data_IF_853372352764
#
_entry.id   IF_853372352764
#
_cell.length_a   1.000
_cell.length_b   1.000
_cell.length_c   1.000
_cell.angle_alpha   90.00
_cell.angle_beta   90.00
_cell.angle_gamma   90.00
#
_symmetry.space_group_name_H-M   'P 1'
#
loop_
_entity.id
_entity.type
_entity.pdbx_description
1 polymer ?
#
# COMPACT_ATOMS: atom_id res chain seq x y z
N UNK A 1 -84.69 -1.67 -20.46
CA UNK A 1 -83.99 -3.34 -21.12
C UNK A 1 -82.69 -2.39 -21.23
N UNK A 2 -81.61 -2.43 -20.43
CA UNK A 2 -80.04 -1.79 -20.41
C UNK A 2 -79.24 -2.80 -20.35
N UNK A 3 -78.42 -2.99 -21.51
CA UNK A 3 -77.31 -3.72 -21.88
C UNK A 3 -76.38 -3.29 -21.26
N UNK A 4 -75.25 -4.46 -20.25
CA UNK A 4 -74.00 -4.15 -19.90
C UNK A 4 -73.17 -4.83 -20.83
N UNK A 5 -72.37 -4.18 -21.07
CA UNK A 5 -71.40 -4.66 -21.69
C UNK A 5 -69.94 -4.30 -20.89
N UNK A 6 -69.30 -5.65 -20.79
CA UNK A 6 -68.30 -5.59 -19.49
C UNK A 6 -67.03 -5.80 -20.73
N UNK A 7 -66.11 -4.77 -19.90
CA UNK A 7 -64.80 -4.52 -20.62
C UNK A 7 -63.98 -5.22 -19.73
N UNK A 8 -63.22 -6.37 -20.36
CA UNK A 8 -62.31 -6.90 -20.06
C UNK A 8 -60.77 -6.16 -20.19
N UNK A 9 -59.95 -5.73 -19.07
CA UNK A 9 -58.55 -5.33 -19.00
C UNK A 9 -57.91 -6.56 -18.91
N UNK A 10 -57.25 -7.06 -20.30
CA UNK A 10 -55.88 -7.36 -19.71
C UNK A 10 -54.42 -6.47 -19.28
N UNK A 11 -54.35 -7.06 -18.39
CA UNK A 11 -52.84 -6.29 -17.99
C UNK A 11 -51.87 -7.27 -17.94
N UNK A 12 -51.03 -7.00 -19.39
CA UNK A 12 -49.90 -7.72 -19.47
C UNK A 12 -48.70 -7.04 -18.13
N UNK A 13 -48.55 -7.88 -17.26
CA UNK A 13 -47.69 -7.90 -16.40
C UNK A 13 -46.09 -8.44 -17.02
N UNK A 14 -45.81 -7.09 -17.64
CA UNK A 14 -43.92 -7.27 -18.16
C UNK A 14 -43.16 -7.44 -16.55
N UNK A 15 -42.82 -8.96 -16.41
CA UNK A 15 -41.78 -9.49 -15.77
C UNK A 15 -40.18 -8.37 -16.05
N UNK A 16 -39.91 -7.57 -15.75
CA UNK A 16 -37.74 -7.54 -16.27
C UNK A 16 -37.18 -7.84 -15.28
N UNK A 17 -36.64 -9.01 -15.98
CA UNK A 17 -35.99 -9.78 -15.19
C UNK A 17 -34.72 -9.47 -15.39
N UNK A 18 -34.43 -8.26 -14.02
CA UNK A 18 -32.99 -7.53 -13.75
C UNK A 18 -31.92 -8.78 -13.47
N UNK A 19 -31.62 -8.87 -14.60
CA UNK A 19 -30.09 -9.78 -14.37
C UNK A 19 -28.90 -9.07 -13.60
N UNK A 20 -28.95 -9.51 -11.92
CA UNK A 20 -27.87 -9.35 -11.35
C UNK A 20 -26.51 -9.87 -11.49
N UNK A 21 -25.36 -8.75 -12.46
CA UNK A 21 -23.88 -9.20 -12.83
C UNK A 21 -23.58 -9.18 -11.83
N UNK A 22 -23.46 -10.32 -11.06
CA UNK A 22 -22.59 -10.23 -9.86
C UNK A 22 -21.02 -10.57 -10.77
N UNK A 23 -20.42 -9.51 -10.31
CA UNK A 23 -18.97 -9.06 -10.87
C UNK A 23 -18.36 -9.84 -9.41
N UNK A 24 -18.05 -11.03 -10.03
CA UNK A 24 -17.01 -11.76 -9.55
C UNK A 24 -16.14 -10.75 -9.34
N UNK A 25 -15.42 -10.71 -7.66
CA UNK A 25 -14.27 -10.31 -7.20
C UNK A 25 -13.04 -11.09 -8.45
N UNK A 26 -12.52 -10.86 -9.41
CA UNK A 26 -11.49 -11.46 -9.94
C UNK A 26 -10.22 -11.62 -9.44
N UNK A 27 -9.97 -12.31 -8.62
CA UNK A 27 -8.98 -12.84 -7.61
C UNK A 27 -7.25 -12.27 -8.01
N UNK A 28 -6.79 -11.65 -7.87
CA UNK A 28 -5.49 -10.83 -8.09
C UNK A 28 -4.41 -12.40 -8.73
N UNK A 29 -4.06 -12.76 -9.55
CA UNK A 29 -3.02 -13.67 -10.33
C UNK A 29 -1.79 -13.77 -8.85
N UNK A 30 -1.70 -14.70 -8.42
CA UNK A 30 -0.40 -14.97 -7.34
C UNK A 30 0.67 -14.30 -8.04
N UNK A 31 1.04 -14.06 -7.02
CA UNK A 31 2.51 -12.39 -7.45
C UNK A 31 4.05 -13.46 -8.08
N UNK A 32 4.39 -12.91 -8.96
CA UNK A 32 5.38 -13.52 -10.04
C UNK A 32 6.41 -12.38 -10.25
N UNK A 33 8.03 -13.67 -10.00
CA UNK A 33 9.45 -12.54 -10.09
C UNK A 33 9.59 -12.38 -11.98
N UNK A 34 8.86 -12.92 -13.04
CA UNK A 34 9.29 -12.36 -14.07
C UNK A 34 8.47 -11.37 -14.23
N UNK A 35 7.45 -10.92 -14.04
CA UNK A 35 6.73 -9.90 -14.21
C UNK A 35 7.14 -8.53 -13.22
N UNK A 36 7.23 -8.69 -11.91
CA UNK A 36 8.35 -8.18 -11.25
C UNK A 36 9.29 -7.47 -11.84
N UNK A 37 10.32 -8.51 -12.32
CA UNK A 37 11.11 -7.98 -13.22
C UNK A 37 10.83 -6.55 -14.65
N UNK A 38 9.87 -7.03 -14.90
CA UNK A 38 8.81 -6.25 -15.86
C UNK A 38 8.73 -4.68 -15.14
N UNK A 39 8.02 -4.70 -13.96
CA UNK A 39 7.54 -3.86 -13.28
C UNK A 39 8.92 -2.83 -12.57
N UNK A 40 10.28 -3.75 -11.86
CA UNK A 40 11.51 -2.99 -11.83
C UNK A 40 11.98 -2.09 -13.08
N UNK A 41 11.62 -2.71 -14.58
CA UNK A 41 12.39 -1.82 -15.20
C UNK A 41 11.33 -1.03 -15.53
N UNK A 42 10.01 -0.67 -16.11
CA UNK A 42 8.61 0.17 -16.06
C UNK A 42 8.81 1.42 -15.06
N UNK A 43 8.97 0.91 -13.80
CA UNK A 43 8.75 1.76 -13.10
C UNK A 43 10.13 2.84 -12.74
N UNK A 44 11.25 2.94 -13.76
CA UNK A 44 12.53 3.35 -13.93
C UNK A 44 13.88 2.99 -12.26
N UNK A 45 13.34 1.89 -11.85
CA UNK A 45 13.90 1.44 -10.34
C UNK A 45 15.68 0.95 -11.32
N UNK A 46 15.08 0.11 -12.64
CA UNK A 46 16.61 -0.54 -12.89
C UNK A 46 17.76 0.87 -13.67
N UNK A 47 17.11 1.99 -13.95
CA UNK A 47 18.10 3.00 -14.22
C UNK A 47 19.09 3.70 -13.05
N UNK A 48 18.56 3.39 -11.54
CA UNK A 48 19.84 3.46 -10.87
C UNK A 48 20.08 1.98 -10.05
N UNK A 49 19.53 0.91 -10.07
CA UNK A 49 19.61 -0.39 -9.05
C UNK A 49 20.03 -1.13 -10.18
N UNK A 50 21.09 -0.78 -10.68
CA UNK A 50 21.58 -2.48 -11.63
C UNK A 50 23.19 -2.40 -11.21
N UNK A 51 23.91 -3.56 -11.75
CA UNK A 51 25.39 -3.16 -11.77
C UNK A 51 25.93 -2.79 -12.88
N UNK A 52 26.72 -1.74 -12.41
CA UNK A 52 26.83 -0.15 -13.46
C UNK A 52 25.91 0.64 -14.09
N UNK A 53 25.27 0.74 -13.06
CA UNK A 53 23.79 1.73 -13.30
C UNK A 53 24.52 2.93 -13.10
N UNK A 54 23.41 3.84 -13.32
CA UNK A 54 24.20 5.08 -12.79
C UNK A 54 25.15 5.54 -11.53
N UNK A 55 26.39 5.96 -11.61
CA UNK A 55 27.28 5.74 -11.00
C UNK A 55 27.28 6.11 -9.79
N UNK A 56 27.10 5.40 -8.57
CA UNK A 56 26.90 5.20 -6.94
C UNK A 56 25.52 5.85 -6.69
N UNK A 57 24.53 5.80 -7.08
CA UNK A 57 23.17 6.57 -7.27
C UNK A 57 22.28 5.50 -6.17
N UNK A 58 22.28 4.48 -6.83
CA UNK A 58 21.39 3.13 -6.08
C UNK A 58 22.57 1.58 -5.44
N UNK A 59 22.48 1.33 -4.84
CA UNK A 59 23.02 -0.30 -4.73
C UNK A 59 22.24 -0.89 -5.75
N UNK A 60 23.59 -2.04 -6.05
CA UNK A 60 23.39 -2.69 -7.42
C UNK A 60 22.52 -3.88 -7.15
N UNK A 61 21.51 -4.27 -7.81
CA UNK A 61 20.19 -5.20 -8.26
C UNK A 61 20.52 -5.89 -7.11
N UNK A 62 22.06 -6.98 -7.34
CA UNK A 62 22.08 -7.97 -6.34
C UNK A 62 21.84 -8.05 -4.88
N UNK A 63 22.42 -7.05 -4.08
CA UNK A 63 22.13 -6.20 -2.84
C UNK A 63 20.97 -6.41 -2.70
N UNK A 64 19.98 -5.43 -3.85
CA UNK A 64 18.58 -5.66 -3.34
C UNK A 64 17.86 -6.90 -3.09
N UNK A 65 18.35 -7.80 -4.34
CA UNK A 65 17.40 -9.49 -4.51
C UNK A 65 18.28 -10.32 -3.41
N UNK A 66 17.37 -10.10 -2.25
CA UNK A 66 18.41 -11.04 -1.52
C UNK A 66 16.93 -11.76 -0.18
N UNK A 67 17.07 -13.27 0.60
CA UNK A 67 15.70 -12.99 1.04
C UNK A 67 15.33 -12.32 2.41
N UNK A 68 14.37 -11.52 2.27
CA UNK A 68 14.00 -10.88 3.46
C UNK A 68 12.47 -11.25 3.54
N UNK A 69 11.78 -10.54 4.65
CA UNK A 69 10.20 -10.46 5.29
C UNK A 69 9.66 -8.98 4.34
N UNK A 70 8.39 -9.33 4.13
CA UNK A 70 7.35 -8.44 3.29
C UNK A 70 7.82 -6.88 3.71
N UNK A 71 7.13 -7.32 5.14
CA UNK A 71 7.11 -6.18 5.65
C UNK A 71 8.62 -5.04 6.35
N UNK A 72 9.87 -6.27 6.35
CA UNK A 72 11.23 -5.39 6.47
C UNK A 72 11.54 -4.78 5.41
N UNK A 73 10.88 -5.21 3.40
CA UNK A 73 11.23 -4.86 2.55
C UNK A 73 10.71 -3.37 2.35
N UNK A 74 9.43 -3.22 2.90
CA UNK A 74 8.48 -2.14 3.26
C UNK A 74 9.12 -1.04 3.96
N UNK A 75 9.72 -1.60 4.74
CA UNK A 75 10.53 -0.58 5.64
C UNK A 75 11.33 0.13 4.86
N UNK A 76 12.18 -1.05 4.43
CA UNK A 76 13.61 -0.18 3.89
C UNK A 76 13.04 0.62 2.55
N UNK A 77 11.80 0.32 1.90
CA UNK A 77 11.26 0.70 0.40
C UNK A 77 11.26 3.04 1.71
N UNK A 78 10.42 2.86 1.99
CA UNK A 78 10.11 3.64 2.81
C UNK A 78 11.35 4.71 3.44
N UNK A 79 11.98 3.66 3.82
CA UNK A 79 13.29 5.07 4.47
C UNK A 79 14.46 5.37 3.18
N UNK A 80 14.16 4.98 2.21
CA UNK A 80 14.62 5.09 1.17
C UNK A 80 13.93 6.06 0.42
N UNK A 81 12.41 6.06 0.10
CA UNK A 81 11.96 7.04 -0.89
C UNK A 81 11.69 8.05 -0.60
N UNK A 82 12.52 9.43 0.25
CA UNK A 82 12.42 10.41 0.21
C UNK A 82 13.72 10.78 -0.86
N UNK A 83 15.08 10.05 -0.47
CA UNK A 83 16.14 10.33 -1.37
C UNK A 83 15.84 9.90 -2.80
N UNK A 84 15.23 8.77 -3.16
CA UNK A 84 14.92 8.40 -4.51
C UNK A 84 13.82 9.52 -5.30
N UNK A 85 12.97 10.17 -4.48
CA UNK A 85 11.91 11.30 -5.13
C UNK A 85 13.26 12.11 -4.95
N UNK A 86 14.00 12.63 -4.61
CA UNK A 86 15.00 13.74 -4.90
C UNK A 86 15.71 13.41 -5.96
N UNK A 87 16.25 12.36 -6.14
CA UNK A 87 17.12 11.76 -7.43
C UNK A 87 16.12 11.92 -8.34
N UNK A 88 15.16 11.12 -8.99
CA UNK A 88 13.95 10.89 -10.10
C UNK A 88 13.65 12.80 -10.40
N UNK A 89 13.59 13.49 -9.69
CA UNK A 89 12.99 14.84 -9.58
C UNK A 89 14.29 15.63 -10.68
N UNK A 90 15.13 15.38 -9.97
CA UNK A 90 16.56 15.34 -10.32
C UNK A 90 17.05 14.91 -11.80
N UNK A 91 16.74 13.69 -12.01
CA UNK A 91 16.36 13.55 -13.63
C UNK A 91 15.34 13.53 -13.98
N UNK A 92 14.14 14.71 -13.75
CA UNK A 92 13.60 14.81 -15.06
C UNK A 92 12.29 13.67 -14.94
N UNK A 93 12.18 12.62 -13.88
CA UNK A 93 11.15 11.50 -14.02
C UNK A 93 10.56 11.77 -12.73
N UNK A 94 9.01 11.48 -13.10
CA UNK A 94 7.91 11.34 -12.58
C UNK A 94 8.16 10.49 -11.13
N UNK A 95 7.76 10.34 -10.32
CA UNK A 95 7.54 9.26 -9.28
C UNK A 95 6.32 8.05 -9.42
N UNK A 96 6.91 7.23 -9.77
CA UNK A 96 6.14 6.30 -10.30
C UNK A 96 4.96 5.86 -9.67
N UNK A 97 3.97 6.09 -10.10
CA UNK A 97 2.58 4.75 -9.29
C UNK A 97 2.81 3.79 -9.74
N UNK A 98 2.73 2.77 -8.74
CA UNK A 98 3.17 1.46 -8.42
C UNK A 98 1.68 0.94 -7.55
N UNK A 99 0.80 -0.15 -8.32
CA UNK A 99 -0.13 -0.86 -7.72
C UNK A 99 0.09 -1.96 -6.57
N UNK A 100 -0.77 -2.12 -6.31
CA UNK A 100 -0.64 -3.37 -4.88
C UNK A 100 -0.44 -4.74 -6.01
N UNK A 101 -0.80 -5.15 -7.11
CA UNK A 101 -0.42 -5.99 -8.18
C UNK A 101 1.01 -5.94 -8.10
N UNK A 102 1.54 -5.01 -8.82
CA UNK A 102 2.70 -4.51 -9.23
C UNK A 102 3.65 -4.33 -8.03
N UNK A 103 3.22 -4.23 -7.07
CA UNK A 103 3.85 -3.94 -6.06
C UNK A 103 4.30 -5.63 -5.16
N UNK A 104 3.20 -6.35 -5.11
CA UNK A 104 3.27 -7.44 -4.85
C UNK A 104 4.68 -8.78 -6.00
N UNK A 105 4.76 -8.30 -7.47
CA UNK A 105 5.22 -9.17 -8.23
C UNK A 105 6.21 -8.44 -7.74
N UNK A 106 6.92 -7.12 -7.91
CA UNK A 106 8.22 -6.51 -7.28
C UNK A 106 8.79 -7.16 -6.40
N UNK A 107 7.60 -7.52 -5.09
CA UNK A 107 8.17 -8.12 -4.09
C UNK A 107 8.95 -9.56 -4.54
N UNK A 108 8.00 -10.06 -5.07
CA UNK A 108 8.20 -11.46 -5.38
C UNK A 108 10.05 -11.18 -6.55
N UNK A 109 10.45 -10.39 -6.90
CA UNK A 109 11.59 -10.66 -8.09
C UNK A 109 12.45 -9.75 -6.88
N UNK A 110 12.15 -9.59 -5.81
CA UNK A 110 13.43 -8.77 -5.00
C UNK A 110 13.21 -10.00 -3.70
N UNK A 111 12.81 -10.96 -3.81
CA UNK A 111 12.80 -11.98 -2.78
C UNK A 111 12.47 -12.12 -1.64
N UNK A 112 10.97 -10.91 -1.49
CA UNK A 112 10.38 -10.91 -0.40
C UNK A 112 9.39 -12.05 -0.19
N UNK A 113 9.40 -12.14 0.76
CA UNK A 113 8.45 -13.15 1.39
C UNK A 113 7.89 -12.91 2.74
N UNK A 114 6.66 -12.38 2.32
CA UNK A 114 5.69 -12.84 4.36
C UNK A 114 6.40 -13.63 5.18
N UNK A 115 6.46 -15.01 5.12
CA UNK A 115 6.83 -16.20 5.89
C UNK A 115 8.74 -15.59 6.69
N UNK A 116 9.01 -14.34 5.87
CA UNK A 116 10.45 -14.12 6.78
C UNK A 116 10.10 -12.96 7.58
N UNK A 117 8.84 -12.35 7.93
CA UNK A 117 8.77 -11.79 8.71
C UNK A 117 8.36 -11.82 10.16
N UNK A 118 9.36 -11.65 11.35
CA UNK A 118 8.78 -12.30 12.75
C UNK A 118 6.95 -12.18 12.87
N UNK A 119 6.67 -12.34 14.09
CA UNK A 119 5.29 -12.57 14.48
C UNK A 119 5.19 -11.06 15.07
N UNK A 120 4.42 -10.09 14.80
CA UNK A 120 4.44 -8.62 15.28
C UNK A 120 4.75 -8.40 17.01
N UNK A 121 5.19 -7.98 17.24
CA UNK A 121 5.14 -7.42 19.14
C UNK A 121 4.17 -6.50 19.05
N UNK A 122 2.85 -6.58 19.45
CA UNK A 122 2.02 -5.17 19.37
C UNK A 122 2.39 -4.04 20.45
N UNK A 123 3.17 -4.59 21.57
CA UNK A 123 3.70 -3.29 22.01
C UNK A 123 4.66 -2.24 22.03
N UNK A 124 5.47 -2.92 21.04
CA UNK A 124 6.75 -2.74 20.24
C UNK A 124 5.69 -1.44 19.39
N UNK A 125 5.15 -2.29 18.30
CA UNK A 125 4.19 -1.39 17.41
C UNK A 125 3.06 0.27 17.68
N UNK A 126 2.85 0.26 18.90
CA UNK A 126 2.18 0.84 19.89
C UNK A 126 3.06 1.58 19.99
N UNK A 127 4.48 1.67 20.86
CA UNK A 127 5.66 1.98 21.02
C UNK A 127 5.99 3.05 19.47
N UNK A 128 6.53 1.89 18.25
CA UNK A 128 7.00 2.62 17.06
C UNK A 128 5.80 3.93 16.78
N UNK A 129 4.52 3.69 17.04
CA UNK A 129 3.27 4.61 16.55
C UNK A 129 3.64 5.86 16.87
N UNK A 130 3.84 5.61 18.16
CA UNK A 130 4.10 7.36 19.47
C UNK A 130 5.49 8.01 19.29
N UNK A 131 6.45 6.70 19.08
CA UNK A 131 7.79 7.36 18.96
C UNK A 131 8.36 7.80 17.44
N UNK A 132 8.24 7.53 16.55
CA UNK A 132 7.95 7.85 15.24
C UNK A 132 7.14 9.01 14.82
N UNK A 133 6.67 9.80 16.07
CA UNK A 133 5.76 10.82 15.51
C UNK A 133 4.95 10.90 14.62
N UNK A 134 3.99 9.24 14.20
CA UNK A 134 2.98 9.33 13.47
C UNK A 134 2.05 10.02 13.39
N UNK A 135 1.32 10.51 15.41
CA UNK A 135 0.52 10.62 15.89
C UNK A 135 0.49 12.74 15.77
N UNK A 136 2.15 12.84 15.30
CA UNK A 136 1.58 14.37 14.95
C UNK A 136 0.56 14.86 14.00
N UNK A 137 0.88 14.06 12.43
CA UNK A 137 -0.13 13.73 11.73
C UNK A 137 -1.60 13.47 12.34
N UNK A 138 -1.05 11.73 12.49
CA UNK A 138 -2.53 11.23 11.95
C UNK A 138 -3.11 11.07 13.17
N UNK A 139 -4.64 10.84 13.50
CA UNK A 139 -4.81 9.76 14.68
C UNK A 139 -4.83 8.54 14.95
N UNK A 140 -5.24 7.75 15.92
CA UNK A 140 -5.54 6.42 15.85
C UNK A 140 -6.75 6.46 17.14
N UNK A 141 -7.40 6.18 16.44
CA UNK A 141 -9.13 6.00 17.36
C UNK A 141 -9.32 7.43 17.62
N UNK A 142 -9.42 8.16 16.93
CA UNK A 142 -9.57 9.60 16.90
C UNK A 142 -8.32 10.24 17.92
N UNK A 143 -7.56 9.89 18.68
CA UNK A 143 -6.33 10.61 19.31
C UNK A 143 -5.60 10.84 18.74
N UNK A 144 -5.02 12.02 18.51
CA UNK A 144 -3.71 12.77 18.02
C UNK A 144 -4.28 13.98 16.73
N UNK A 145 -3.40 13.72 15.84
CA UNK A 145 -3.00 14.69 14.72
C UNK A 145 -4.34 14.80 13.70
N UNK A 146 -4.39 15.52 13.01
CA UNK A 146 -5.78 15.48 11.96
C UNK A 146 -5.21 15.94 10.56
N UNK A 147 -4.11 15.71 10.28
CA UNK A 147 -3.79 16.27 9.25
C UNK A 147 -3.65 15.15 7.72
N UNK A 148 -3.72 13.74 8.51
CA UNK A 148 -3.88 12.40 7.75
C UNK A 148 -5.00 12.14 8.35
N UNK A 149 -5.61 10.75 7.55
CA UNK A 149 -6.40 9.81 7.83
C UNK A 149 -6.14 9.19 8.97
N UNK A 150 -7.17 8.62 10.05
CA UNK A 150 -7.31 8.13 11.36
C UNK A 150 -6.66 6.52 10.28
N UNK A 151 -5.88 6.74 11.48
CA UNK A 151 -5.27 5.02 11.30
C UNK A 151 -5.89 3.80 11.32
N UNK A 152 -6.42 3.92 12.65
CA UNK A 152 -7.75 3.01 12.95
C UNK A 152 -8.82 2.25 12.04
N UNK A 153 -9.28 3.66 10.92
CA UNK A 153 -9.90 3.34 9.93
C UNK A 153 -9.77 2.79 8.67
N UNK A 154 -7.92 2.82 8.69
CA UNK A 154 -7.14 2.10 7.30
C UNK A 154 -6.94 0.95 7.32
N UNK A 155 -7.75 -0.11 8.02
CA UNK A 155 -7.31 -1.18 7.90
C UNK A 155 -7.06 -2.12 6.98
N UNK A 156 -8.08 -2.30 6.17
CA UNK A 156 -8.10 -2.71 4.71
C UNK A 156 -6.32 -2.70 3.58
N UNK A 157 -5.97 -1.70 4.30
CA UNK A 157 -4.66 -0.70 3.87
C UNK A 157 -2.96 -1.93 4.63
N UNK A 158 -3.44 -2.40 5.66
CA UNK A 158 -2.43 -2.96 6.12
C UNK A 158 -2.11 -4.63 5.88
N UNK A 159 -2.67 -5.01 4.89
CA UNK A 159 -2.52 -6.40 4.82
C UNK A 159 -2.81 -6.99 3.34
N UNK A 160 -2.91 -6.91 2.05
CA UNK A 160 -1.24 -8.07 2.26
C UNK A 160 0.28 -6.89 2.28
N UNK A 161 0.93 -7.25 2.54
CA UNK A 161 1.73 -6.40 2.41
C UNK A 161 2.29 -5.46 1.50
N UNK A 162 1.67 -6.64 0.24
CA UNK A 162 2.04 -5.14 -1.06
C UNK A 162 0.94 -4.29 -1.05
N UNK A 163 -0.50 -4.56 -0.64
CA UNK A 163 -1.20 -3.37 -0.42
C UNK A 163 -0.25 -2.06 0.55
N UNK A 164 0.37 -2.09 1.78
CA UNK A 164 0.90 -1.15 2.43
C UNK A 164 2.11 -0.70 1.83
N UNK A 165 2.95 -1.57 1.16
CA UNK A 165 3.94 -1.34 0.42
C UNK A 165 3.41 0.04 -0.56
N UNK A 166 2.15 -0.18 -1.49
CA UNK A 166 2.09 0.35 -2.78
C UNK A 166 1.53 1.65 -2.05
N UNK A 167 0.67 1.40 -0.82
CA UNK A 167 0.16 2.96 0.36
C UNK A 167 1.12 3.48 0.24
N UNK A 168 1.87 3.00 1.32
CA UNK A 168 2.87 3.99 1.49
C UNK A 168 3.91 4.47 0.69
N UNK A 169 4.16 3.88 -0.29
CA UNK A 169 4.73 4.36 -1.66
C UNK A 169 4.13 5.39 -2.01
N UNK A 170 2.98 5.32 -2.67
CA UNK A 170 2.34 6.56 -3.38
C UNK A 170 1.96 7.73 -2.33
N UNK A 171 2.02 7.32 -0.97
CA UNK A 171 2.32 8.66 -0.32
C UNK A 171 3.22 9.33 0.61
N UNK A 172 4.45 8.86 0.03
CA UNK A 172 5.44 9.03 0.53
C UNK A 172 6.40 10.62 -0.09
N UNK A 173 5.93 11.68 -0.89
CA UNK A 173 6.09 12.42 -1.35
C UNK A 173 5.08 14.18 -0.73
N UNK A 174 3.70 13.49 -0.76
CA UNK A 174 3.25 14.17 0.28
C UNK A 174 3.43 14.03 1.68
N UNK A 175 3.85 12.85 2.59
CA UNK A 175 3.95 13.16 3.61
C UNK A 175 5.72 13.27 4.27
N UNK A 176 6.54 13.19 3.39
CA UNK A 176 7.73 13.93 3.10
C UNK A 176 7.91 15.50 3.47
N UNK A 177 6.71 16.05 2.33
CA UNK A 177 6.37 17.69 2.48
C UNK A 177 6.00 17.97 3.82
N UNK A 178 4.48 17.28 4.06
CA UNK A 178 4.13 17.73 5.10
C UNK A 178 5.11 17.55 6.21
N UNK A 179 5.74 16.53 6.44
CA UNK A 179 7.47 16.03 7.69
C UNK A 179 7.36 17.65 7.77
N UNK A 180 8.20 18.11 6.51
CA UNK A 180 9.23 19.37 6.49
C UNK A 180 8.20 20.64 7.15
N UNK A 181 7.74 21.03 6.31
CA UNK A 181 6.33 21.96 6.73
C UNK A 181 6.10 22.01 8.48
N UNK A 182 5.52 21.16 8.87
CA UNK A 182 6.04 20.17 10.04
C UNK A 182 6.73 20.62 10.92
N UNK A 183 8.10 20.99 10.78
CA UNK A 183 9.00 20.56 11.49
C UNK A 183 9.58 19.16 11.71
N UNK A 184 8.94 18.45 11.10
CA UNK A 184 8.71 17.22 12.06
C UNK A 184 10.09 16.18 10.94
N UNK A 185 10.85 15.36 12.00
CA UNK A 185 11.61 14.68 11.25
C UNK A 185 11.00 13.44 10.33
N UNK A 186 11.24 13.05 9.03
CA UNK A 186 10.80 12.18 8.53
C UNK A 186 11.11 10.46 9.39
N UNK A 187 9.99 9.87 9.44
CA UNK A 187 10.47 8.93 10.31
C UNK A 187 11.24 7.36 9.51
N UNK A 188 12.30 6.60 10.01
CA UNK A 188 12.76 5.95 9.54
C UNK A 188 12.67 4.34 10.66
N UNK A 189 12.69 3.17 9.83
CA UNK A 189 12.12 1.88 10.40
C UNK A 189 13.24 1.35 10.36
N UNK A 190 13.56 0.58 11.29
CA UNK A 190 14.91 -0.38 11.73
C UNK A 190 14.47 -1.53 12.57
N UNK A 191 15.00 -2.71 11.67
CA UNK A 191 14.55 -4.23 12.39
C UNK A 191 13.51 -4.42 12.34
N UNK A 192 12.69 -5.24 12.74
CA UNK A 192 10.82 -5.77 13.16
C UNK A 192 9.91 -4.49 13.65
N UNK A 193 10.39 -3.10 13.30
CA UNK A 193 9.57 -1.95 13.39
C UNK A 193 8.22 -1.62 12.85
N UNK A 194 8.54 -2.07 11.26
CA UNK A 194 7.70 -1.62 10.19
C UNK A 194 6.95 -3.18 10.86
N UNK A 195 7.18 -4.50 11.27
CA UNK A 195 6.25 -5.55 11.47
C UNK A 195 5.48 -5.46 12.46
N UNK A 196 5.93 -4.93 13.70
CA UNK A 196 5.23 -4.54 15.05
C UNK A 196 4.53 -3.24 14.90
N UNK A 197 4.53 -2.35 14.17
CA UNK A 197 3.75 -1.36 13.90
C UNK A 197 2.76 -1.66 13.10
N UNK A 198 2.77 -2.29 12.40
CA UNK A 198 1.55 -2.77 11.20
C UNK A 198 0.51 -4.23 12.22
N UNK A 199 1.34 -5.04 12.63
CA UNK A 199 0.62 -5.87 13.52
C UNK A 199 -0.05 -5.10 14.71
N UNK A 200 0.33 -3.76 15.28
CA UNK A 200 -0.61 -3.01 16.17
C UNK A 200 -1.89 -2.65 15.57
N UNK A 201 -1.37 -1.31 14.30
CA UNK A 201 -2.14 -0.64 13.81
C UNK A 201 -3.77 -1.87 12.95
N UNK A 202 -3.10 -3.29 12.81
CA UNK A 202 -4.20 -4.16 12.47
C UNK A 202 -5.60 -4.51 13.87
N UNK A 203 -4.94 -4.07 14.84
CA UNK A 203 -6.06 -3.83 16.00
C UNK A 203 -6.70 -3.19 16.30
N UNK A 204 -6.66 -1.78 15.67
CA UNK A 204 -7.33 -1.11 15.67
C UNK A 204 -8.75 -0.50 15.66
N UNK A 205 -9.56 -1.50 15.04
CA UNK A 205 -10.73 -1.22 14.99
C UNK A 205 -11.30 -2.50 15.71
N UNK A 206 -11.18 -2.92 16.40
CA UNK A 206 -12.06 -4.41 17.45
C UNK A 206 -11.78 -4.47 18.49
N UNK A 207 -12.04 -3.70 19.46
CA UNK A 207 -13.36 -4.43 20.69
C UNK A 207 -14.15 -3.31 20.80
N UNK A 208 -14.92 -3.18 21.20
CA UNK A 208 -15.82 -2.68 21.92
C UNK A 208 -15.67 -2.33 23.17
#
# INVERSE_FOLDING_TARGET
>A
MKSWCARASLLLGAALCEAVLVQGAIAQPPADAERGRAVFAAKHCASCHVAGGLQGVGPALERLRRPQGAYELTGRLWNHAPAMFTVLKQEGIGWPAISAAEMADLMAYLQADPKGDPPPDLSKGRMTLISKGCLKCHSFRREGGRLGPDLAERRADYAPASTWAATMWSHTPRMAAAAIQQGVMYPRFTGDEMVNLLGFLRTGAGAP
#
